data_IF_535186020672
#
_entry.id   IF_535186020672
#
_cell.length_a   1.000
_cell.length_b   1.000
_cell.length_c   1.000
_cell.angle_alpha   90.00
_cell.angle_beta   90.00
_cell.angle_gamma   90.00
#
_symmetry.space_group_name_H-M   'P 1'
#
loop_
_entity.id
_entity.type
_entity.pdbx_description
1 polymer ?
#
# COMPACT_ATOMS: atom_id res chain seq x y z
N UNK A 1 15.58 -59.04 -12.92
CA UNK A 1 14.26 -58.65 -11.90
C UNK A 1 14.18 -56.94 -12.57
N UNK A 2 13.41 -56.90 -13.15
CA UNK A 2 13.45 -54.73 -13.29
C UNK A 2 13.13 -54.06 -12.48
N UNK A 3 14.29 -53.15 -12.44
CA UNK A 3 14.40 -52.43 -11.74
C UNK A 3 13.56 -51.37 -11.83
N UNK A 4 12.96 -50.70 -10.44
CA UNK A 4 11.90 -50.08 -10.41
C UNK A 4 12.06 -48.44 -10.83
N UNK A 5 11.92 -48.08 -12.18
CA UNK A 5 11.85 -46.72 -12.40
C UNK A 5 10.88 -46.19 -11.82
N UNK A 6 11.47 -45.31 -10.83
CA UNK A 6 10.51 -43.95 -9.92
C UNK A 6 10.24 -43.39 -11.33
N UNK A 7 8.75 -43.38 -11.54
CA UNK A 7 7.84 -42.26 -12.32
C UNK A 7 7.94 -40.82 -11.62
N UNK A 8 8.95 -39.93 -11.85
CA UNK A 8 8.96 -38.68 -11.31
C UNK A 8 7.52 -38.31 -11.96
N UNK A 9 7.00 -38.28 -10.80
CA UNK A 9 5.33 -37.06 -10.88
C UNK A 9 5.82 -35.99 -11.67
N UNK A 10 6.42 -35.35 -12.80
CA UNK A 10 6.07 -33.53 -13.71
C UNK A 10 5.15 -33.49 -13.22
N UNK A 11 4.54 -32.96 -12.19
CA UNK A 11 3.81 -31.87 -11.91
C UNK A 11 3.99 -30.48 -12.72
N UNK A 12 3.67 -30.72 -14.43
CA UNK A 12 3.44 -29.80 -14.69
C UNK A 12 2.34 -28.60 -13.90
N UNK A 13 2.78 -27.40 -13.49
CA UNK A 13 2.09 -26.19 -13.30
C UNK A 13 1.00 -26.25 -14.59
N UNK A 14 0.14 -26.63 -14.66
CA UNK A 14 -0.94 -26.30 -15.83
C UNK A 14 -1.09 -24.20 -14.94
N UNK A 15 -0.30 -23.46 -15.79
CA UNK A 15 -0.75 -22.32 -15.16
C UNK A 15 -1.95 -22.34 -16.36
N UNK A 16 -3.17 -22.33 -16.07
CA UNK A 16 -4.47 -21.82 -16.05
C UNK A 16 -4.58 -20.34 -16.53
N UNK A 17 -3.94 -20.31 -17.68
CA UNK A 17 -4.92 -18.36 -18.27
C UNK A 17 -5.98 -18.89 -18.56
N UNK A 18 -6.61 -18.05 -17.21
CA UNK A 18 -8.01 -17.55 -18.07
C UNK A 18 -7.84 -16.84 -19.09
N UNK A 19 -8.56 -17.06 -20.05
CA UNK A 19 -9.08 -16.45 -21.42
C UNK A 19 -9.10 -14.84 -21.42
N UNK A 20 -9.72 -14.26 -20.54
CA UNK A 20 -9.76 -12.90 -19.96
C UNK A 20 -9.36 -12.26 -18.73
N UNK A 21 -7.82 -13.29 -18.09
CA UNK A 21 -6.96 -12.99 -17.40
C UNK A 21 -6.07 -11.49 -17.12
N UNK A 22 -5.66 -11.04 -18.60
CA UNK A 22 -5.36 -10.63 -19.12
C UNK A 22 -6.12 -8.48 -19.01
N UNK A 23 -7.15 -8.83 -18.50
CA UNK A 23 -8.21 -7.67 -19.16
C UNK A 23 -8.82 -7.40 -17.47
N UNK A 24 -8.01 -7.95 -16.82
CA UNK A 24 -8.32 -7.12 -15.43
C UNK A 24 -7.09 -7.11 -14.49
N UNK A 25 -6.92 -5.74 -13.92
CA UNK A 25 -6.27 -5.68 -12.81
C UNK A 25 -6.77 -5.42 -11.14
N UNK A 26 -5.64 -4.92 -10.65
CA UNK A 26 -5.85 -5.16 -9.05
C UNK A 26 -5.68 -3.32 -8.44
N UNK A 27 -6.22 -2.57 -7.98
CA UNK A 27 -5.91 -1.51 -7.26
C UNK A 27 -6.15 -1.95 -5.30
N UNK A 28 -4.95 -1.73 -4.67
CA UNK A 28 -5.26 -2.20 -3.12
C UNK A 28 -4.99 -1.00 -2.43
N UNK A 29 -5.75 -0.52 -1.35
CA UNK A 29 -6.12 0.99 -1.18
C UNK A 29 -5.94 0.34 0.45
N UNK A 30 -4.36 0.45 0.92
CA UNK A 30 -4.98 0.47 2.25
C UNK A 30 -5.00 1.89 3.32
N UNK A 31 -5.74 1.22 4.28
CA UNK A 31 -5.80 2.53 5.19
C UNK A 31 -4.59 2.36 6.41
N UNK A 32 -4.04 3.46 5.70
CA UNK A 32 -2.98 3.41 6.67
C UNK A 32 -2.77 4.69 8.45
N UNK A 33 -4.16 4.40 8.95
CA UNK A 33 -4.22 5.22 10.13
C UNK A 33 -4.26 4.38 11.17
N UNK A 34 -4.33 5.69 12.56
CA UNK A 34 -3.58 5.00 13.92
C UNK A 34 -4.34 4.01 14.67
N UNK A 35 -6.17 4.06 13.98
CA UNK A 35 -7.19 2.84 14.25
C UNK A 35 -6.18 1.80 13.65
N UNK A 36 -5.75 1.08 12.75
CA UNK A 36 -4.98 0.13 12.15
C UNK A 36 -4.24 -0.14 12.88
N UNK A 37 -3.36 0.44 13.88
CA UNK A 37 -2.21 -0.36 14.73
C UNK A 37 -2.63 -1.41 14.97
N UNK A 38 -3.72 -2.20 15.40
CA UNK A 38 -3.81 -3.04 16.36
C UNK A 38 -4.38 -4.40 15.11
N UNK A 39 -4.80 -4.28 14.03
CA UNK A 39 -5.26 -5.17 12.87
C UNK A 39 -4.02 -5.36 11.65
N UNK A 40 -3.45 -3.71 11.41
CA UNK A 40 -2.74 -4.10 10.60
C UNK A 40 -1.89 -5.04 9.81
N UNK A 41 -0.96 -5.64 10.74
CA UNK A 41 -0.22 -6.69 10.59
C UNK A 41 -1.10 -7.91 9.95
N UNK A 42 -2.39 -8.17 10.49
CA UNK A 42 -3.05 -9.54 9.94
C UNK A 42 -4.02 -8.60 8.28
N UNK A 43 -4.24 -7.53 8.38
CA UNK A 43 -4.36 -6.57 7.24
C UNK A 43 -2.74 -7.08 6.02
N UNK A 44 -1.64 -7.10 6.79
CA UNK A 44 -0.55 -6.68 5.73
C UNK A 44 -1.05 -8.28 5.45
N UNK A 45 -0.72 -9.43 6.25
CA UNK A 45 -0.51 -11.07 6.07
C UNK A 45 -1.63 -11.01 4.42
N UNK A 46 -3.06 -10.89 5.06
CA UNK A 46 -3.77 -10.92 3.79
C UNK A 46 -3.62 -10.75 2.43
N UNK A 47 -3.47 -9.06 2.76
CA UNK A 47 -2.73 -8.79 1.53
C UNK A 47 -1.48 -8.96 0.97
N UNK A 48 -0.97 -9.94 1.38
CA UNK A 48 0.57 -10.76 0.73
C UNK A 48 -0.31 -12.01 -0.06
N UNK A 49 -0.99 -12.61 1.01
CA UNK A 49 -1.69 -13.65 0.38
C UNK A 49 -2.56 -13.31 -1.25
N UNK A 50 -2.95 -11.72 -1.42
CA UNK A 50 -3.55 -11.69 -2.44
C UNK A 50 -2.45 -11.29 -3.72
N UNK A 51 -1.77 -10.85 -2.83
CA UNK A 51 -0.53 -10.85 -4.05
C UNK A 51 0.20 -11.16 -4.74
N UNK A 52 0.41 -12.73 -3.90
CA UNK A 52 0.91 -14.08 -4.48
C UNK A 52 -0.14 -14.54 -5.45
N UNK A 53 -1.23 -13.89 -5.21
CA UNK A 53 -2.68 -15.06 -6.18
C UNK A 53 -2.35 -14.03 -7.51
N UNK A 54 -2.25 -12.61 -7.22
CA UNK A 54 -2.34 -12.24 -8.81
C UNK A 54 -1.32 -12.30 -9.17
N UNK A 55 0.01 -12.23 -8.86
CA UNK A 55 1.33 -12.84 -9.42
C UNK A 55 1.21 -14.54 -10.01
N UNK A 56 0.85 -15.46 -9.26
CA UNK A 56 0.52 -16.86 -9.76
C UNK A 56 -0.87 -16.92 -10.94
N UNK A 57 -1.61 -16.03 -11.28
CA UNK A 57 -2.48 -15.85 -12.12
C UNK A 57 -2.33 -14.93 -13.20
N UNK A 58 -1.11 -14.13 -13.18
CA UNK A 58 0.03 -13.05 -13.62
C UNK A 58 -1.10 -11.81 -14.20
N UNK A 59 -2.37 -11.39 -13.14
CA UNK A 59 -2.94 -10.30 -12.79
C UNK A 59 -1.90 -9.11 -12.40
N UNK A 60 -1.88 -8.17 -13.30
CA UNK A 60 -1.43 -6.63 -12.68
C UNK A 60 -1.96 -5.64 -11.91
N UNK A 61 -1.24 -5.66 -10.74
CA UNK A 61 -1.81 -4.84 -9.18
C UNK A 61 -0.88 -3.78 -9.37
N UNK A 62 -1.26 -3.05 -8.02
CA UNK A 62 -0.98 -2.07 -7.59
C UNK A 62 -1.47 -1.63 -6.16
N UNK A 63 -0.81 -1.48 -4.96
CA UNK A 63 -1.31 -1.40 -3.90
C UNK A 63 -0.64 0.24 -3.25
N UNK A 64 -1.38 0.81 -2.90
CA UNK A 64 -1.34 2.37 -1.88
C UNK A 64 -1.75 2.00 -0.91
N UNK A 65 -1.33 2.91 -0.19
CA UNK A 65 -1.53 3.27 1.34
C UNK A 65 -1.89 5.24 1.54
N UNK A 66 -3.11 5.13 2.16
CA UNK A 66 -3.15 6.72 2.66
C UNK A 66 -3.24 6.93 3.85
N UNK A 67 -2.82 8.47 3.96
CA UNK A 67 -2.41 8.93 5.30
C UNK A 67 -2.78 10.32 5.32
N UNK A 68 -3.08 10.96 6.36
CA UNK A 68 -2.64 12.46 6.41
C UNK A 68 -1.71 12.51 7.10
N UNK A 69 -0.38 12.07 7.50
CA UNK A 69 0.36 12.15 8.19
C UNK A 69 1.10 14.02 8.56
N UNK A 70 0.87 13.99 10.30
CA UNK A 70 1.42 14.94 10.25
C UNK A 70 2.52 15.95 10.03
N UNK A 71 2.80 16.54 9.29
CA UNK A 71 4.38 17.18 8.63
C UNK A 71 4.50 17.99 9.51
N UNK A 72 5.03 17.31 11.06
CA UNK A 72 5.59 18.00 11.78
C UNK A 72 7.14 17.75 11.75
N UNK A 73 6.94 19.41 10.49
CA UNK A 73 8.14 19.96 10.55
C UNK A 73 8.61 21.01 12.03
N UNK A 74 8.37 20.28 12.87
CA UNK A 74 9.18 20.76 14.78
C UNK A 74 10.26 21.19 14.13
N UNK A 75 10.71 22.34 13.85
CA UNK A 75 11.88 23.04 13.60
C UNK A 75 12.35 23.57 15.12
N UNK A 76 13.31 23.35 15.69
CA UNK A 76 13.69 23.77 17.02
C UNK A 76 13.96 25.26 15.99
N UNK A 77 13.31 26.53 16.26
CA UNK A 77 14.03 27.30 16.45
C UNK A 77 14.42 28.11 17.40
N UNK A 78 15.29 28.53 18.02
CA UNK A 78 16.01 29.75 19.24
C UNK A 78 14.79 29.14 20.51
N UNK A 79 15.02 27.40 20.54
CA UNK A 79 14.87 26.50 21.46
C UNK A 79 13.17 26.75 21.98
N UNK A 80 12.37 27.22 21.47
CA UNK A 80 10.80 26.90 21.15
C UNK A 80 9.85 26.32 19.84
N UNK A 81 9.39 25.62 20.56
CA UNK A 81 8.85 24.57 19.22
C UNK A 81 7.76 25.42 18.30
N UNK A 82 8.46 25.76 17.49
CA UNK A 82 7.13 25.93 16.68
C UNK A 82 6.52 25.41 15.22
N UNK A 83 5.42 25.19 15.67
CA UNK A 83 4.58 24.44 14.78
C UNK A 83 4.53 25.27 13.18
N UNK A 84 4.97 25.03 12.23
CA UNK A 84 5.03 25.53 10.75
C UNK A 84 3.58 25.04 10.26
N UNK A 85 2.15 25.87 10.10
CA UNK A 85 1.42 25.42 9.88
C UNK A 85 1.98 25.18 8.35
N UNK A 86 1.40 24.32 7.10
CA UNK A 86 1.62 24.18 6.06
C UNK A 86 0.81 25.34 5.37
N UNK A 87 1.49 26.56 4.90
CA UNK A 87 0.46 27.55 3.97
C UNK A 87 0.11 27.09 3.10
N UNK A 88 -1.54 26.72 3.08
CA UNK A 88 -2.65 25.91 2.40
C UNK A 88 -2.73 26.97 0.79
N UNK A 89 -2.78 26.30 -0.24
CA UNK A 89 -2.98 27.32 -1.78
C UNK A 89 -4.58 27.93 -1.60
N UNK A 90 -4.46 28.97 -1.80
CA UNK A 90 -5.55 30.31 -1.58
C UNK A 90 -6.88 29.33 -2.09
N UNK A 91 -7.14 28.34 -2.70
CA UNK A 91 -8.09 27.96 -2.94
C UNK A 91 -8.53 26.40 -2.65
N UNK A 92 -7.92 26.17 -1.34
CA UNK A 92 -8.43 25.39 -0.25
C UNK A 92 -9.34 25.66 0.66
N UNK A 93 -9.74 27.14 0.48
CA UNK A 93 -10.92 27.65 1.80
C UNK A 93 -11.50 27.07 1.38
N UNK A 94 -12.44 26.83 2.43
CA UNK A 94 -13.51 25.98 2.49
C UNK A 94 -15.42 27.43 2.29
N UNK A 95 -15.49 26.46 1.66
CA UNK A 95 -17.00 26.79 0.92
C UNK A 95 -18.15 25.98 0.75
N UNK A 96 -19.09 26.32 0.87
CA UNK A 96 -20.19 25.47 0.89
C UNK A 96 -20.43 24.93 -0.17
N UNK A 97 -20.61 23.78 -0.61
CA UNK A 97 -20.69 22.99 -1.65
C UNK A 97 -19.12 22.75 -2.41
N UNK A 98 -17.94 22.93 -1.54
CA UNK A 98 -16.91 22.60 -1.96
C UNK A 98 -16.57 20.87 -1.52
N UNK A 99 -15.73 20.32 -1.87
CA UNK A 99 -15.28 19.27 -1.27
C UNK A 99 -13.76 19.55 -0.57
N UNK A 100 -13.84 19.20 0.54
CA UNK A 100 -12.67 19.89 1.70
C UNK A 100 -11.55 19.03 1.20
N UNK A 101 -10.63 18.78 1.24
CA UNK A 101 -9.23 18.15 0.76
C UNK A 101 -8.66 18.36 2.17
N UNK A 102 -7.79 17.26 2.43
CA UNK A 102 -7.03 17.54 3.56
C UNK A 102 -6.01 17.83 2.84
N UNK A 103 -5.25 19.13 3.34
CA UNK A 103 -3.89 19.56 2.47
C UNK A 103 -2.34 18.45 3.01
N UNK A 104 -2.71 17.60 3.91
CA UNK A 104 -1.43 16.71 4.65
C UNK A 104 -1.80 15.51 4.26
N UNK A 105 -3.23 14.93 3.06
CA UNK A 105 -2.78 13.89 2.10
C UNK A 105 -1.93 13.47 1.28
N UNK A 106 -1.96 11.98 1.79
CA UNK A 106 -0.51 11.51 0.80
C UNK A 106 -0.78 9.94 0.67
N UNK A 107 -0.84 9.91 -0.71
CA UNK A 107 -0.69 8.32 -1.00
C UNK A 107 0.34 7.97 -1.67
N UNK A 108 0.67 7.14 -0.75
CA UNK A 108 1.74 6.02 -1.19
C UNK A 108 2.13 4.58 -1.75
N UNK A 109 2.41 5.05 -2.82
CA UNK A 109 2.44 3.46 -3.57
C UNK A 109 3.51 2.33 -2.75
N UNK A 110 3.13 1.29 -2.00
CA UNK A 110 4.13 0.45 -1.67
C UNK A 110 4.46 -0.43 -2.49
N UNK A 111 3.55 -0.99 -3.31
CA UNK A 111 4.23 -2.08 -4.04
C UNK A 111 3.35 -2.21 -5.19
N UNK A 112 3.83 -2.51 -6.58
CA UNK A 112 3.68 -2.59 -7.96
C UNK A 112 4.23 -3.64 -8.67
N UNK A 113 3.07 -4.67 -9.31
CA UNK A 113 3.69 -5.76 -10.46
C UNK A 113 4.30 -5.71 -11.63
N UNK A 114 4.88 -4.19 -11.49
CA UNK A 114 5.87 -3.89 -12.68
C UNK A 114 7.22 -3.33 -12.43
N UNK A 115 7.77 -3.70 -10.95
CA UNK A 115 8.90 -4.17 -10.77
C UNK A 115 9.16 -5.38 -10.64
N UNK A 116 10.90 -5.51 -10.80
CA UNK A 116 11.90 -6.58 -11.07
C UNK A 116 11.25 -7.21 -9.68
N UNK A 117 11.15 -9.06 -10.32
CA UNK A 117 10.71 -10.01 -9.55
C UNK A 117 11.68 -9.83 -8.17
N UNK A 118 12.34 -9.76 -7.92
CA UNK A 118 13.27 -9.86 -6.77
C UNK A 118 13.05 -8.65 -5.68
N UNK A 119 12.34 -7.21 -6.43
CA UNK A 119 12.29 -5.89 -5.14
C UNK A 119 10.58 -6.39 -4.69
N UNK A 120 10.04 -7.14 -5.47
CA UNK A 120 8.44 -7.41 -4.44
C UNK A 120 8.46 -8.12 -3.48
N UNK A 121 9.54 -9.20 -2.98
CA UNK A 121 10.11 -9.46 -1.58
C UNK A 121 10.69 -8.88 -1.48
N UNK A 122 11.97 -7.92 -1.52
CA UNK A 122 12.00 -6.82 -0.15
C UNK A 122 10.84 -5.68 -0.49
N UNK A 123 9.83 -5.39 -0.89
CA UNK A 123 9.08 -4.56 -1.04
C UNK A 123 7.83 -5.59 0.97
N UNK A 124 8.05 -6.22 0.33
CA UNK A 124 6.89 -7.24 0.85
C UNK A 124 7.62 -7.17 2.43
N UNK A 125 8.78 -7.24 2.55
CA UNK A 125 9.62 -7.57 3.87
C UNK A 125 9.50 -6.12 4.25
N UNK A 126 9.84 -5.33 3.97
CA UNK A 126 10.13 -3.73 3.91
C UNK A 126 8.39 -3.46 4.71
N UNK A 127 7.22 -3.57 3.86
CA UNK A 127 5.97 -3.56 4.37
C UNK A 127 5.63 -4.17 5.85
N UNK A 128 6.32 -5.11 6.05
CA UNK A 128 6.19 -6.58 7.01
C UNK A 128 6.79 -5.78 8.30
N UNK A 129 7.93 -5.20 8.28
CA UNK A 129 8.50 -4.55 8.80
C UNK A 129 7.81 -3.46 9.63
N UNK A 130 7.22 -2.44 8.65
CA UNK A 130 6.48 -1.22 9.03
C UNK A 130 5.60 -1.67 9.82
N UNK A 131 5.00 -2.35 9.45
CA UNK A 131 3.74 -2.89 9.95
C UNK A 131 3.81 -3.49 11.53
N UNK A 132 4.75 -4.43 11.73
CA UNK A 132 5.36 -4.84 12.76
C UNK A 132 5.76 -3.92 13.74
N UNK A 133 6.64 -2.83 13.32
CA UNK A 133 7.21 -1.05 14.47
C UNK A 133 6.05 -0.70 15.03
N UNK A 134 4.74 -0.57 14.01
CA UNK A 134 3.35 0.05 14.67
C UNK A 134 2.43 -0.88 15.67
N UNK A 135 2.80 -1.91 15.48
CA UNK A 135 2.24 -2.65 16.99
C UNK A 135 3.08 -2.58 18.43
N UNK A 136 4.44 -2.22 17.80
CA UNK A 136 5.31 -2.29 19.40
C UNK A 136 5.09 -0.98 20.03
N UNK A 137 4.40 0.00 19.49
CA UNK A 137 3.77 1.35 20.14
C UNK A 137 3.22 0.88 21.56
N UNK A 138 2.66 -0.44 21.22
CA UNK A 138 1.73 -0.83 23.18
C UNK A 138 2.62 -1.26 23.37
N UNK A 139 3.75 -2.48 23.33
CA UNK A 139 4.21 -3.10 23.96
C UNK A 139 5.73 -2.50 24.47
N UNK A 140 5.55 -1.29 25.34
CA UNK A 140 7.05 -0.46 25.42
C UNK A 140 8.02 -2.19 25.99
N UNK A 141 8.66 -2.87 25.67
CA UNK A 141 9.19 -4.30 26.26
C UNK A 141 9.75 -4.84 24.56
N UNK A 142 9.36 -4.38 24.06
CA UNK A 142 9.79 -5.22 22.40
C UNK A 142 11.08 -3.98 21.65
N UNK A 143 12.54 -4.65 21.66
CA UNK A 143 13.03 -4.18 21.21
C UNK A 143 13.69 -3.67 20.50
N UNK A 144 12.67 -4.29 19.36
CA UNK A 144 12.92 -4.55 17.96
C UNK A 144 12.36 -3.16 17.43
N UNK A 145 13.31 -1.89 17.61
CA UNK A 145 12.80 -0.65 17.02
C UNK A 145 13.17 -0.10 15.79
N UNK A 146 12.26 -0.47 14.87
CA UNK A 146 12.26 -0.04 13.61
C UNK A 146 12.33 1.35 13.04
N UNK A 147 12.95 2.19 12.91
CA UNK A 147 13.20 3.95 12.62
C UNK A 147 11.99 4.02 11.36
N UNK A 148 10.74 4.37 12.06
CA UNK A 148 9.71 4.75 10.90
C UNK A 148 10.14 6.00 9.81
N UNK A 149 10.12 5.94 8.46
CA UNK A 149 10.63 6.35 7.74
C UNK A 149 9.58 7.88 7.74
N UNK A 150 10.06 9.04 7.38
CA UNK A 150 9.04 9.83 7.34
C UNK A 150 7.68 10.09 6.40
N UNK A 151 6.81 10.49 6.93
CA UNK A 151 5.41 9.93 6.32
C UNK A 151 4.55 8.70 6.07
N UNK A 152 5.33 7.47 7.30
CA UNK A 152 4.86 6.49 6.92
C UNK A 152 3.88 6.05 8.38
N UNK A 153 4.02 6.92 9.41
CA UNK A 153 3.59 6.74 10.73
C UNK A 153 2.23 6.56 10.29
N UNK A 154 1.42 5.64 11.10
CA UNK A 154 -0.06 6.21 11.49
C UNK A 154 -0.44 7.33 11.60
N UNK A 155 -1.45 7.77 10.70
CA UNK A 155 -1.86 9.23 11.37
C UNK A 155 -3.67 9.30 10.69
N UNK A 156 -4.70 10.14 10.67
CA UNK A 156 -5.95 10.26 9.83
C UNK A 156 -6.62 9.30 8.67
N UNK A 157 -7.36 9.24 8.75
CA UNK A 157 -8.43 8.32 7.65
C UNK A 157 -9.20 9.20 6.62
N UNK A 158 -8.30 10.07 5.81
CA UNK A 158 -8.41 10.64 4.53
C UNK A 158 -9.07 10.04 3.64
N UNK A 159 -10.42 9.03 3.67
CA UNK A 159 -10.59 8.14 2.88
C UNK A 159 -11.22 8.93 1.60
N UNK A 160 -12.06 9.79 1.83
CA UNK A 160 -12.45 10.85 0.88
C UNK A 160 -11.43 11.36 -0.32
N UNK A 161 -10.10 11.80 -0.02
CA UNK A 161 -8.85 11.78 -0.70
C UNK A 161 -8.41 11.17 -1.64
N UNK A 162 -8.49 9.99 -0.98
CA UNK A 162 -8.21 8.33 -1.54
C UNK A 162 -8.70 8.04 -2.91
N UNK A 163 -10.56 8.40 -2.53
CA UNK A 163 -11.46 8.03 -3.33
C UNK A 163 -11.12 8.65 -4.25
N UNK A 164 -11.16 9.72 -4.38
CA UNK A 164 -10.67 10.96 -5.44
C UNK A 164 -9.49 10.67 -5.85
N UNK A 165 -8.51 10.33 -6.01
CA UNK A 165 -6.96 10.24 -5.98
C UNK A 165 -7.19 9.19 -7.14
N UNK A 166 -8.36 8.12 -7.31
CA UNK A 166 -8.17 6.96 -8.31
C UNK A 166 -8.91 7.33 -9.21
N UNK A 167 -9.22 8.75 -9.45
CA UNK A 167 -9.95 8.85 -10.63
C UNK A 167 -8.57 9.21 -11.45
N UNK A 168 -7.10 9.70 -10.75
CA UNK A 168 -6.24 9.49 -11.87
C UNK A 168 -5.02 8.48 -11.63
N UNK A 169 -5.30 7.85 -10.92
CA UNK A 169 -4.41 6.39 -10.62
C UNK A 169 -5.19 5.46 -11.59
N UNK A 170 -6.17 4.79 -11.78
CA UNK A 170 -7.36 4.22 -12.87
C UNK A 170 -6.88 4.28 -14.27
N UNK A 171 -6.50 5.13 -14.73
CA UNK A 171 -6.64 5.78 -15.86
C UNK A 171 -5.12 5.46 -16.36
N UNK A 172 -4.05 6.25 -15.47
CA UNK A 172 -2.83 5.86 -15.79
C UNK A 172 -2.41 4.41 -15.17
N UNK A 173 -2.60 3.07 -14.36
CA UNK A 173 -2.79 2.27 -14.52
C UNK A 173 -3.29 1.75 -15.79
N UNK A 174 -4.37 1.76 -16.24
CA UNK A 174 -4.74 1.07 -17.15
C UNK A 174 -4.07 1.26 -18.65
N UNK A 175 -3.83 2.46 -18.53
CA UNK A 175 -2.54 2.70 -19.87
C UNK A 175 -0.99 2.44 -19.85
N UNK A 176 -0.67 1.76 -18.53
CA UNK A 176 0.68 1.42 -18.50
C UNK A 176 0.49 -0.41 -18.64
N UNK A 177 -0.37 -1.16 -18.13
CA UNK A 177 -0.69 -2.32 -18.35
C UNK A 177 -1.26 -2.85 -19.24
N UNK A 178 -2.29 -2.16 -19.90
CA UNK A 178 -3.09 -2.34 -20.72
C UNK A 178 -4.42 -2.77 -20.78
N UNK A 179 -5.15 -2.98 -19.27
CA UNK A 179 -5.90 -3.45 -18.42
C UNK A 179 -7.25 -3.22 -18.87
N UNK A 180 -8.15 -3.51 -19.33
CA UNK A 180 -9.85 -2.96 -19.83
C UNK A 180 -10.69 -2.66 -18.60
N UNK A 181 -10.57 -3.46 -17.10
CA UNK A 181 -11.38 -3.55 -15.95
C UNK A 181 -10.28 -3.43 -14.58
N UNK A 182 -10.33 -2.30 -13.96
CA UNK A 182 -10.01 -2.18 -12.66
C UNK A 182 -10.58 -2.27 -11.58
N UNK A 183 -10.40 -3.67 -11.05
CA UNK A 183 -11.01 -3.48 -9.28
C UNK A 183 -10.32 -2.98 -7.91
N UNK A 184 -10.63 -1.55 -7.13
CA UNK A 184 -10.21 -1.38 -6.23
C UNK A 184 -11.11 -1.99 -4.82
N UNK A 185 -9.68 -2.44 -4.05
CA UNK A 185 -9.63 -3.20 -2.98
C UNK A 185 -9.43 -2.29 -1.82
N UNK A 186 -10.46 -1.92 -0.86
CA UNK A 186 -10.26 -0.79 0.10
C UNK A 186 -10.10 -2.03 1.46
#
# INVERSE_FOLDING_TARGET
>A
EPSRRQRQMCIRDRITTLPDGKNHGLIFVLDWSGSMATVLKDTVKQLFNLIWFCKKVQIPFKVFAFTNEWNSDQAWIDGDYQYKRPVLPPHHDYADGRIKIDPQFAMVEFMSSDVKKGDIELQMINIWRLASSMMCYRNWHDTTYYQTPRRLTLSGTPLNEALVSLNQIIPEFQKSTGVQKVQCVT
#
